data_IF_247465584349
#
_entry.id   IF_247465584349
#
_cell.length_a   1.000
_cell.length_b   1.000
_cell.length_c   1.000
_cell.angle_alpha   90.00
_cell.angle_beta   90.00
_cell.angle_gamma   90.00
#
_symmetry.space_group_name_H-M   'P 1'
#
loop_
_entity.id
_entity.type
_entity.pdbx_description
1 polymer ?
#
# COMPACT_ATOMS: atom_id res chain seq x y z
N UNK A 1 -16.68 33.03 -9.59
CA UNK A 1 -16.93 33.37 -8.64
C UNK A 1 -16.08 31.46 -8.67
N UNK A 2 -14.74 31.21 -7.41
CA UNK A 2 -14.34 29.63 -7.42
C UNK A 2 -15.01 28.67 -5.94
N UNK A 3 -15.85 27.96 -6.02
CA UNK A 3 -16.40 27.27 -4.88
C UNK A 3 -15.37 26.21 -4.43
N UNK A 4 -14.42 26.85 -3.71
CA UNK A 4 -13.48 25.54 -3.09
C UNK A 4 -14.21 24.46 -2.28
N UNK A 5 -14.14 23.43 -2.81
CA UNK A 5 -14.24 22.02 -1.74
C UNK A 5 -12.96 21.81 -0.81
N UNK A 6 -13.37 22.16 0.01
CA UNK A 6 -12.31 22.15 1.26
C UNK A 6 -12.08 20.60 1.64
N UNK A 7 -11.42 19.69 1.42
CA UNK A 7 -11.46 18.59 2.08
C UNK A 7 -10.76 18.49 3.39
N UNK A 8 -12.38 18.17 4.22
CA UNK A 8 -12.56 18.78 5.54
C UNK A 8 -12.18 17.24 6.42
N UNK A 9 -11.03 17.13 6.62
CA UNK A 9 -10.38 15.87 7.49
C UNK A 9 -10.68 16.45 8.79
N UNK A 10 -11.41 14.97 9.40
CA UNK A 10 -12.57 14.87 10.40
C UNK A 10 -12.23 13.93 11.69
N UNK A 11 -10.92 14.49 12.01
CA UNK A 11 -10.24 13.94 13.17
C UNK A 11 -11.38 13.37 14.38
N UNK A 12 -11.54 12.14 14.76
CA UNK A 12 -12.43 12.02 15.82
C UNK A 12 -11.79 11.84 16.99
N UNK A 13 -11.89 12.94 18.06
CA UNK A 13 -11.40 12.77 19.14
C UNK A 13 -12.63 12.14 19.80
N UNK A 14 -12.10 10.86 21.11
CA UNK A 14 -12.89 10.23 21.60
C UNK A 14 -12.99 10.97 23.22
N UNK A 15 -14.00 11.78 23.72
CA UNK A 15 -14.09 12.20 25.07
C UNK A 15 -14.29 11.06 25.69
N UNK A 16 -13.04 10.75 26.74
CA UNK A 16 -13.34 9.54 28.00
C UNK A 16 -13.98 10.66 29.05
N UNK A 17 -15.36 10.11 29.59
CA UNK A 17 -15.85 10.55 30.85
C UNK A 17 -15.26 9.19 31.86
N UNK A 18 -14.83 9.70 32.66
CA UNK A 18 -14.62 9.09 33.97
C UNK A 18 -15.54 9.24 35.16
N UNK A 19 -16.08 8.32 35.92
CA UNK A 19 -16.91 8.07 36.93
C UNK A 19 -16.49 7.08 37.50
N UNK A 20 -15.97 7.10 38.39
CA UNK A 20 -15.90 6.18 39.91
C UNK A 20 -16.79 6.23 40.77
N UNK A 21 -17.67 4.85 41.85
CA UNK A 21 -17.90 4.61 42.70
C UNK A 21 -18.75 3.62 43.16
N UNK A 22 -18.16 2.66 44.16
CA UNK A 22 -19.04 1.92 44.63
C UNK A 22 -19.90 0.58 44.27
N UNK A 23 -20.39 -0.22 45.13
CA UNK A 23 -19.81 -1.30 46.36
C UNK A 23 -20.42 -2.40 46.71
N UNK A 24 -19.56 -3.53 46.23
CA UNK A 24 -19.98 -5.06 46.56
C UNK A 24 -21.42 -5.92 46.63
N UNK A 25 -21.14 -7.00 46.74
CA UNK A 25 -20.00 -8.05 47.66
C UNK A 25 -19.81 -9.63 46.86
N UNK A 26 -19.07 -10.29 47.23
CA UNK A 26 -19.06 -11.17 46.79
C UNK A 26 -20.31 -12.50 47.45
N UNK A 27 -19.78 -13.65 46.81
CA UNK A 27 -19.78 -14.82 47.63
C UNK A 27 -18.27 -15.98 47.03
N UNK A 28 -17.52 -16.66 47.69
CA UNK A 28 -16.91 -17.45 47.27
C UNK A 28 -16.67 -18.46 46.40
N UNK A 29 -16.24 -19.44 45.69
CA UNK A 29 -15.86 -20.97 45.87
C UNK A 29 -14.90 -21.47 45.40
N UNK A 30 -14.06 -22.07 46.18
CA UNK A 30 -12.43 -22.83 45.53
C UNK A 30 -12.67 -24.15 44.28
N UNK A 31 -11.33 -24.47 44.07
CA UNK A 31 -10.60 -25.24 44.20
C UNK A 31 -8.84 -24.90 44.77
N UNK A 32 -8.49 -26.02 45.44
CA UNK A 32 -7.12 -26.29 46.35
C UNK A 32 -6.13 -26.77 46.02
N UNK A 33 -4.89 -27.01 45.95
CA UNK A 33 -3.90 -28.05 46.04
C UNK A 33 -3.36 -28.83 44.59
N UNK A 34 -1.87 -29.68 44.18
CA UNK A 34 -1.33 -28.82 44.86
C UNK A 34 0.19 -29.35 43.73
N UNK A 35 1.07 -28.38 43.20
CA UNK A 35 2.43 -28.36 44.22
C UNK A 35 3.91 -29.12 43.87
N UNK A 36 4.73 -29.11 43.90
CA UNK A 36 6.17 -29.68 43.98
C UNK A 36 6.58 -30.04 42.64
N UNK A 37 7.88 -29.79 41.86
CA UNK A 37 9.19 -28.97 42.58
C UNK A 37 9.84 -28.96 41.39
N UNK A 38 11.07 -28.32 41.22
CA UNK A 38 12.06 -27.92 39.95
C UNK A 38 13.79 -29.51 40.44
N UNK A 39 14.41 -29.45 39.38
CA UNK A 39 15.62 -30.27 39.36
C UNK A 39 16.46 -28.84 38.84
N UNK A 40 18.24 -29.58 39.34
CA UNK A 40 19.18 -28.31 38.92
C UNK A 40 21.04 -29.01 38.70
N UNK A 41 21.32 -28.32 38.25
CA UNK A 41 22.88 -28.41 38.23
C UNK A 41 23.58 -29.59 37.62
N UNK A 42 24.75 -29.57 36.89
CA UNK A 42 25.84 -29.04 37.36
C UNK A 42 27.17 -29.19 36.12
N UNK A 43 27.79 -28.33 36.15
CA UNK A 43 28.78 -28.83 35.57
C UNK A 43 29.53 -29.52 33.99
N UNK A 44 31.09 -28.92 33.46
CA UNK A 44 32.02 -28.37 33.75
C UNK A 44 32.23 -28.80 31.86
N UNK A 45 33.23 -27.81 31.19
CA UNK A 45 34.56 -27.32 32.07
C UNK A 45 35.57 -27.14 30.52
N UNK A 46 36.57 -26.65 30.65
CA UNK A 46 37.83 -26.58 30.33
C UNK A 46 37.86 -26.40 28.73
N UNK A 47 39.45 -25.83 28.53
CA UNK A 47 39.50 -25.67 27.17
C UNK A 47 40.72 -26.20 26.31
N UNK A 48 40.99 -25.97 25.17
CA UNK A 48 42.31 -25.36 24.29
C UNK A 48 43.44 -26.79 24.45
N UNK A 49 43.28 -27.03 22.76
CA UNK A 49 44.89 -27.27 21.74
C UNK A 49 44.38 -27.10 20.54
N UNK A 50 44.65 -26.77 19.50
CA UNK A 50 46.43 -26.47 18.83
C UNK A 50 46.97 -27.79 18.16
N UNK A 51 47.20 -27.89 17.19
CA UNK A 51 48.64 -28.20 16.01
C UNK A 51 47.88 -27.92 14.99
N UNK A 52 48.60 -27.26 14.04
CA UNK A 52 49.81 -27.20 13.29
C UNK A 52 49.89 -28.50 13.01
N UNK A 53 50.62 -28.39 11.36
CA UNK A 53 50.70 -27.55 10.52
C UNK A 53 49.93 -27.52 9.05
N UNK A 54 50.60 -27.47 7.87
CA UNK A 54 51.81 -27.12 7.21
C UNK A 54 51.60 -25.85 5.77
N UNK A 55 52.95 -25.35 5.17
CA UNK A 55 52.83 -24.92 3.93
C UNK A 55 53.33 -25.66 2.95
N UNK A 56 53.29 -25.87 1.47
CA UNK A 56 53.96 -24.44 0.99
C UNK A 56 53.53 -24.43 -0.63
N UNK A 57 52.99 -23.15 -0.93
CA UNK A 57 53.70 -22.47 -2.66
C UNK A 57 53.65 -23.21 -3.37
N UNK A 58 53.09 -22.45 -4.68
CA UNK A 58 52.83 -22.26 -6.39
C UNK A 58 53.30 -21.55 -6.94
N UNK A 59 53.36 -20.87 -7.54
CA UNK A 59 53.64 -19.97 -8.75
C UNK A 59 53.45 -20.95 -9.86
N UNK A 60 53.32 -20.21 -11.35
CA UNK A 60 52.77 -18.49 -11.59
C UNK A 60 51.69 -18.90 -12.77
N UNK A 61 51.63 -17.80 -13.47
CA UNK A 61 51.07 -17.47 -15.22
C UNK A 61 51.27 -18.29 -16.03
N UNK A 62 50.27 -18.00 -17.64
CA UNK A 62 49.71 -16.85 -17.89
C UNK A 62 49.60 -16.89 -19.37
N UNK A 63 48.12 -16.46 -20.12
CA UNK A 63 48.56 -16.20 -21.43
C UNK A 63 47.43 -15.60 -22.07
N UNK A 64 47.43 -14.84 -23.07
CA UNK A 64 46.52 -13.64 -23.50
C UNK A 64 46.71 -13.68 -25.04
N UNK A 65 45.44 -13.38 -26.02
CA UNK A 65 45.60 -12.99 -27.21
C UNK A 65 44.65 -11.86 -27.15
N UNK A 66 44.92 -10.84 -28.05
CA UNK A 66 44.35 -9.76 -28.80
C UNK A 66 43.48 -9.57 -30.02
N UNK A 67 42.55 -8.93 -30.48
CA UNK A 67 42.35 -8.26 -31.93
C UNK A 67 41.99 -7.07 -31.74
N UNK A 68 41.99 -6.40 -33.04
CA UNK A 68 42.22 -4.60 -32.83
C UNK A 68 40.62 -4.49 -32.94
N UNK A 69 40.68 -3.12 -32.66
CA UNK A 69 39.10 -2.07 -33.09
C UNK A 69 38.91 -1.35 -34.42
N UNK A 70 38.14 -1.71 -34.77
CA UNK A 70 37.58 -0.33 -35.87
C UNK A 70 36.18 0.61 -35.53
N UNK A 71 36.23 1.86 -36.04
CA UNK A 71 35.59 2.86 -35.72
C UNK A 71 34.41 3.15 -36.30
N UNK A 72 33.08 3.57 -36.42
CA UNK A 72 32.03 3.45 -37.00
C UNK A 72 31.61 4.75 -36.05
N UNK A 73 31.24 6.12 -36.27
CA UNK A 73 30.83 7.09 -35.33
C UNK A 73 29.26 7.62 -36.08
N UNK A 74 28.53 7.05 -35.44
CA UNK A 74 26.84 7.66 -35.34
C UNK A 74 26.32 8.37 -34.23
N UNK A 75 26.76 10.11 -34.38
CA UNK A 75 26.31 10.46 -33.66
C UNK A 75 25.00 10.81 -32.95
N UNK A 76 25.27 10.19 -31.53
CA UNK A 76 24.16 10.08 -30.56
C UNK A 76 23.59 11.16 -30.13
N UNK A 77 22.51 12.01 -30.96
CA UNK A 77 22.76 13.26 -30.25
C UNK A 77 21.99 13.05 -28.81
N UNK A 78 22.84 13.88 -28.29
CA UNK A 78 22.46 14.09 -26.16
C UNK A 78 21.77 14.97 -26.10
N UNK A 79 20.09 14.67 -26.60
CA UNK A 79 19.13 15.82 -26.07
C UNK A 79 18.30 15.25 -25.27
N UNK A 80 19.61 15.21 -23.51
CA UNK A 80 18.73 15.02 -22.46
C UNK A 80 17.82 16.49 -21.67
N UNK A 81 16.61 16.53 -22.23
CA UNK A 81 15.92 17.04 -21.69
C UNK A 81 14.81 16.28 -21.04
N UNK A 82 15.34 15.42 -19.65
CA UNK A 82 14.53 14.45 -18.83
C UNK A 82 12.80 15.15 -18.42
N UNK A 83 12.39 15.18 -19.41
CA UNK A 83 10.65 15.12 -19.22
C UNK A 83 10.50 13.51 -18.43
N UNK A 84 9.31 13.49 -17.87
CA UNK A 84 9.47 12.61 -17.10
C UNK A 84 9.25 11.47 -17.91
N UNK A 85 10.05 10.26 -17.45
CA UNK A 85 10.30 8.79 -18.84
C UNK A 85 8.82 7.99 -18.03
N UNK A 86 8.05 7.89 -19.30
CA UNK A 86 6.58 6.92 -18.90
C UNK A 86 7.00 5.74 -18.43
N UNK A 87 5.94 5.18 -17.19
CA UNK A 87 6.34 3.64 -16.88
C UNK A 87 6.63 2.50 -18.02
N UNK A 88 7.73 1.73 -17.90
CA UNK A 88 7.76 0.95 -19.11
C UNK A 88 6.73 -0.49 -18.97
N UNK A 89 5.59 -0.17 -18.03
CA UNK A 89 4.72 -1.36 -17.86
C UNK A 89 3.14 -0.55 -18.82
N UNK A 90 3.29 1.13 -18.93
CA UNK A 90 2.11 1.95 -19.70
C UNK A 90 2.10 2.20 -21.46
N UNK A 91 0.67 1.49 -21.67
CA UNK A 91 0.60 1.79 -22.88
C UNK A 91 0.00 3.17 -23.09
N UNK A 92 0.40 4.19 -23.68
CA UNK A 92 -0.71 5.43 -23.57
C UNK A 92 -1.13 5.32 -25.27
N UNK A 93 -0.90 4.31 -26.28
CA UNK A 93 -1.73 4.02 -27.47
C UNK A 93 -3.42 3.61 -26.82
N UNK A 94 -3.10 2.55 -26.02
CA UNK A 94 -4.51 1.59 -25.75
C UNK A 94 -4.77 2.43 -24.13
N UNK A 95 -4.51 3.64 -23.35
CA UNK A 95 -4.87 3.48 -21.96
C UNK A 95 -5.16 2.93 -21.27
N UNK A 96 -3.61 1.40 -21.19
CA UNK A 96 -3.92 0.80 -20.25
C UNK A 96 -2.28 0.32 -19.66
N UNK A 97 -2.59 0.07 -18.39
CA UNK A 97 -1.09 -0.53 -17.78
C UNK A 97 -0.95 -1.94 -17.08
N UNK A 98 0.01 -3.00 -17.34
CA UNK A 98 0.29 -4.14 -17.29
C UNK A 98 0.93 -4.42 -15.77
N UNK A 99 0.27 -4.72 -14.78
CA UNK A 99 1.13 -4.95 -13.24
C UNK A 99 2.04 -6.07 -13.98
N UNK A 100 3.17 -5.41 -13.44
CA UNK A 100 4.03 -6.50 -13.75
C UNK A 100 4.70 -7.95 -13.00
N UNK A 101 3.52 -7.77 -11.86
CA UNK A 101 3.32 -9.14 -10.58
C UNK A 101 2.47 -10.12 -10.91
N UNK A 102 1.70 -9.76 -11.46
CA UNK A 102 0.33 -10.92 -12.08
C UNK A 102 -0.06 -10.56 -13.20
N UNK A 103 0.42 -9.90 -14.12
CA UNK A 103 0.06 -10.07 -15.80
C UNK A 103 -1.26 -9.07 -16.24
N UNK A 104 -2.05 -8.97 -14.61
CA UNK A 104 -3.02 -7.90 -15.03
C UNK A 104 -3.04 -6.59 -15.84
N UNK A 105 -4.36 -6.77 -17.19
CA UNK A 105 -4.28 -5.15 -17.52
C UNK A 105 -5.21 -4.30 -17.22
N UNK A 106 -4.95 -3.15 -16.52
CA UNK A 106 -6.03 -2.35 -15.97
C UNK A 106 -6.43 -1.10 -16.81
N UNK A 107 -7.43 -0.85 -17.36
CA UNK A 107 -7.44 0.77 -18.22
C UNK A 107 -7.29 2.06 -17.39
N UNK A 108 -6.31 3.26 -17.71
CA UNK A 108 -6.33 4.04 -16.98
C UNK A 108 -7.09 5.40 -17.57
N UNK A 109 -7.02 6.56 -17.20
CA UNK A 109 -7.26 7.97 -17.59
C UNK A 109 -6.77 8.98 -17.37
N UNK A 110 -6.39 10.04 -17.93
CA UNK A 110 -5.44 11.23 -17.95
C UNK A 110 -6.72 12.08 -17.44
N UNK A 111 -6.61 12.77 -16.02
CA UNK A 111 -7.56 14.01 -15.77
C UNK A 111 -6.59 15.15 -15.09
N UNK A 112 -6.68 16.04 -15.84
CA UNK A 112 -5.68 17.64 -15.67
C UNK A 112 -4.83 16.85 -15.65
N UNK A 113 -3.51 16.92 -14.93
CA UNK A 113 -1.93 16.69 -15.77
C UNK A 113 -1.78 15.06 -15.25
N UNK A 114 -2.72 14.80 -14.46
CA UNK A 114 -2.45 13.12 -14.07
C UNK A 114 -2.95 11.95 -14.38
N UNK A 115 -2.23 10.91 -14.55
CA UNK A 115 -2.74 9.50 -15.05
C UNK A 115 -3.17 8.69 -13.72
N UNK A 116 -4.68 8.03 -14.08
CA UNK A 116 -5.05 7.62 -13.04
C UNK A 116 -5.33 6.06 -13.64
N UNK A 117 -5.58 4.66 -12.37
CA UNK A 117 -5.98 4.00 -12.86
C UNK A 117 -7.17 3.83 -12.98
N UNK A 118 -8.31 3.63 -14.14
CA UNK A 118 -9.85 3.29 -14.09
C UNK A 118 -10.46 2.68 -13.33
N UNK A 119 -9.87 1.44 -12.29
CA UNK A 119 -10.44 0.27 -11.62
C UNK A 119 -9.30 0.58 -10.76
N UNK A 120 -9.93 -0.70 -9.76
CA UNK A 120 -9.12 -0.41 -8.72
C UNK A 120 -8.33 -1.69 -8.54
N UNK A 121 -7.03 -1.49 -7.86
CA UNK A 121 -6.35 -2.69 -7.83
C UNK A 121 -6.11 -4.11 -7.66
N UNK A 122 -6.23 -5.02 -7.92
CA UNK A 122 -6.95 -6.39 -7.99
C UNK A 122 -5.50 -7.50 -7.33
N UNK A 123 -4.52 -7.47 -7.41
CA UNK A 123 -3.18 -7.83 -7.41
C UNK A 123 -3.25 -8.45 -5.97
N UNK A 124 -3.26 -9.76 -6.12
CA UNK A 124 -3.48 -10.77 -4.54
C UNK A 124 -2.24 -10.86 -3.71
N UNK A 125 -2.44 -10.04 -3.24
CA UNK A 125 -1.17 -9.68 -1.88
C UNK A 125 -0.42 -11.02 -1.10
N UNK A 126 -0.16 -11.71 -1.37
CA UNK A 126 0.27 -13.11 -0.54
C UNK A 126 2.06 -12.09 0.23
N UNK A 127 2.06 -12.43 1.76
CA UNK A 127 3.84 -11.69 2.13
C UNK A 127 4.48 -13.16 1.75
N UNK A 128 6.02 -13.08 2.08
CA UNK A 128 7.10 -13.83 1.98
C UNK A 128 7.11 -14.78 2.68
N UNK A 129 6.09 -14.48 4.36
CA UNK A 129 5.74 -15.46 5.68
C UNK A 129 4.56 -16.04 5.09
N UNK A 130 3.83 -16.00 3.51
CA UNK A 130 2.55 -16.42 3.96
C UNK A 130 1.28 -15.51 4.06
N UNK A 131 1.34 -14.78 4.56
CA UNK A 131 0.56 -13.71 5.12
C UNK A 131 -0.37 -13.25 4.04
N UNK A 132 -1.72 -13.02 4.00
CA UNK A 132 -2.47 -12.90 2.93
C UNK A 132 -2.83 -11.23 3.35
N UNK A 133 -3.27 -10.28 2.80
CA UNK A 133 -2.70 -8.93 2.97
C UNK A 133 -3.94 -8.46 2.41
N UNK A 134 -4.33 -8.99 1.56
CA UNK A 134 -5.51 -8.30 0.86
C UNK A 134 -6.93 -9.34 1.09
N UNK A 135 -8.18 -8.85 1.02
CA UNK A 135 -9.51 -8.80 0.97
C UNK A 135 -10.54 -8.87 -0.28
N UNK A 136 -11.20 -9.87 -0.73
CA UNK A 136 -12.25 -8.78 -1.22
C UNK A 136 -13.83 -8.51 -0.92
N UNK A 137 -14.61 -7.27 -1.45
CA UNK A 137 -15.55 -6.57 -1.21
C UNK A 137 -16.40 -7.71 -0.48
N UNK A 138 -17.23 -7.45 0.15
CA UNK A 138 -18.34 -8.09 1.18
C UNK A 138 -17.42 -9.92 1.80
N UNK A 139 -16.15 -10.00 1.15
CA UNK A 139 -15.65 -11.51 1.22
C UNK A 139 -16.12 -12.60 0.38
N UNK A 140 -16.82 -11.92 -0.90
CA UNK A 140 -17.24 -12.53 -1.87
C UNK A 140 -15.97 -12.42 -3.05
N UNK A 141 -15.25 -13.80 -3.45
CA UNK A 141 -14.16 -13.83 -4.56
C UNK A 141 -14.40 -13.39 -5.81
N UNK A 142 -15.51 -13.28 -6.27
CA UNK A 142 -16.08 -12.31 -7.55
C UNK A 142 -16.17 -10.95 -7.42
N UNK A 143 -16.04 -9.83 -5.99
CA UNK A 143 -16.14 -9.27 -5.78
C UNK A 143 -14.86 -8.46 -6.41
N UNK A 144 -13.70 -9.35 -6.10
CA UNK A 144 -12.11 -9.21 -6.39
C UNK A 144 -12.13 -8.82 -8.12
N UNK A 145 -12.98 -9.44 -8.55
CA UNK A 145 -13.30 -9.02 -10.36
C UNK A 145 -13.29 -7.84 -10.40
N UNK A 146 -14.73 -7.98 -10.05
CA UNK A 146 -15.77 -6.00 -10.42
C UNK A 146 -15.28 -5.17 -9.74
N UNK A 147 -14.74 -4.76 -8.23
CA UNK A 147 -14.31 -4.16 -7.25
C UNK A 147 -12.93 -3.88 -7.41
N UNK A 148 -11.73 -4.71 -7.70
CA UNK A 148 -10.85 -4.60 -7.00
C UNK A 148 -10.42 -5.50 -5.74
N UNK A 149 -9.55 -5.78 -5.25
CA UNK A 149 -9.11 -5.83 -3.78
C UNK A 149 -9.20 -4.90 -2.79
N UNK A 150 -8.95 -5.33 -1.60
CA UNK A 150 -9.20 -4.02 -0.89
C UNK A 150 -7.92 -4.71 0.42
N UNK A 151 -7.25 -4.03 0.66
CA UNK A 151 -6.09 -4.37 1.34
C UNK A 151 -5.60 -3.47 2.43
N UNK A 152 -5.22 -4.21 3.55
CA UNK A 152 -4.79 -3.90 4.72
C UNK A 152 -3.26 -2.86 4.72
N UNK A 153 -2.40 -2.60 5.90
CA UNK A 153 -1.38 -1.55 5.81
C UNK A 153 -0.35 -2.08 5.38
N UNK A 154 -0.25 -3.51 5.27
CA UNK A 154 0.70 -4.44 4.47
C UNK A 154 1.16 -4.14 3.16
N UNK A 155 -0.09 -3.62 2.28
CA UNK A 155 -0.09 -2.63 0.84
C UNK A 155 0.28 -1.26 0.88
N UNK A 156 0.36 -1.06 2.02
CA UNK A 156 1.02 0.36 2.31
C UNK A 156 2.41 0.64 2.77
N UNK A 157 3.27 -0.51 2.64
CA UNK A 157 4.43 -0.65 2.98
C UNK A 157 5.52 -0.33 1.59
N UNK A 158 6.42 0.37 1.63
CA UNK A 158 7.66 0.34 0.76
C UNK A 158 8.47 -1.02 0.57
N UNK A 159 8.29 -2.11 1.58
CA UNK A 159 9.16 -3.10 1.81
C UNK A 159 7.75 -3.76 2.67
N UNK A 160 6.89 -4.67 1.54
CA UNK A 160 5.78 -5.90 1.94
C UNK A 160 6.70 -6.67 3.24
N UNK A 161 8.16 -7.27 2.70
CA UNK A 161 8.36 -8.15 3.60
C UNK A 161 9.62 -7.64 4.66
N UNK A 162 9.59 -6.21 5.26
CA UNK A 162 10.66 -5.92 6.00
C UNK A 162 9.72 -6.74 7.77
N UNK A 163 8.26 -6.62 7.74
CA UNK A 163 8.25 -7.17 8.77
C UNK A 163 7.80 -5.76 9.62
N UNK A 164 8.24 -4.80 9.39
CA UNK A 164 8.06 -3.76 9.91
C UNK A 164 6.89 -2.83 10.07
N UNK A 165 6.43 -2.82 11.32
CA UNK A 165 5.13 -2.07 11.55
C UNK A 165 5.29 -0.73 11.57
N UNK A 166 5.21 0.16 9.80
CA UNK A 166 5.25 1.55 9.35
C UNK A 166 6.42 2.31 9.31
N UNK A 167 6.96 2.46 7.68
CA UNK A 167 7.35 3.91 8.29
C UNK A 167 6.53 5.20 8.65
N UNK A 168 6.73 6.22 9.58
CA UNK A 168 6.07 7.17 9.06
C UNK A 168 6.21 7.56 7.80
N UNK A 169 5.28 8.19 7.00
CA UNK A 169 6.04 8.53 5.38
C UNK A 169 6.57 9.97 5.39
N UNK A 170 8.04 9.97 5.38
CA UNK A 170 8.48 11.43 5.07
C UNK A 170 8.28 11.72 3.99
N UNK A 171 8.21 13.46 3.66
CA UNK A 171 8.15 13.45 2.10
C UNK A 171 9.38 13.18 1.54
N UNK A 172 10.54 12.61 1.87
CA UNK A 172 11.52 12.54 1.09
C UNK A 172 11.96 10.88 0.38
N UNK A 173 10.52 10.50 0.80
CA UNK A 173 10.19 9.18 0.04
C UNK A 173 8.89 9.00 -0.63
N UNK A 174 8.11 9.98 -0.69
CA UNK A 174 7.48 11.12 -1.72
C UNK A 174 7.68 10.74 -3.50
N UNK A 175 6.98 10.46 -4.72
CA UNK A 175 5.42 9.97 -4.43
C UNK A 175 5.34 8.33 -3.84
N UNK A 176 4.59 7.69 -3.34
CA UNK A 176 4.86 6.60 -2.33
C UNK A 176 4.51 5.48 -2.92
N UNK A 177 5.22 4.49 -3.34
CA UNK A 177 4.96 3.78 -4.32
C UNK A 177 3.92 2.17 -3.91
N UNK A 178 4.39 1.95 -2.06
CA UNK A 178 3.91 1.05 -1.53
C UNK A 178 3.65 -0.24 -2.76
N UNK A 179 1.97 -0.80 -2.46
CA UNK A 179 1.90 -2.11 -2.95
C UNK A 179 1.39 -1.17 -5.05
N UNK A 180 1.50 -0.20 -5.17
CA UNK A 180 1.04 -0.13 -6.73
C UNK A 180 2.71 -0.47 -7.82
N UNK A 181 2.15 -0.86 -8.91
CA UNK A 181 3.20 -1.96 -9.95
C UNK A 181 4.20 -0.37 -10.20
N UNK A 182 5.16 -0.92 -10.62
CA UNK A 182 6.52 0.12 -10.93
C UNK A 182 6.41 1.27 -11.74
N UNK A 183 6.63 2.43 -11.49
CA UNK A 183 6.55 3.99 -11.78
C UNK A 183 5.11 4.15 -11.58
N UNK A 184 4.35 3.76 -10.41
CA UNK A 184 2.96 4.44 -10.31
C UNK A 184 3.10 4.28 -8.42
N UNK A 185 2.06 5.12 -7.88
CA UNK A 185 1.93 4.83 -6.55
C UNK A 185 0.47 5.40 -6.07
N UNK A 186 0.70 5.64 -4.73
CA UNK A 186 -0.87 5.47 -3.89
C UNK A 186 -0.90 7.12 -3.68
N UNK A 187 -2.09 7.34 -3.74
CA UNK A 187 -2.35 8.95 -4.39
C UNK A 187 -2.04 9.93 -3.04
N UNK A 188 -1.52 10.94 -2.51
CA UNK A 188 -1.64 11.57 -1.51
C UNK A 188 -2.89 12.67 -1.79
N UNK A 189 -2.85 13.73 -1.00
CA UNK A 189 -4.06 14.35 -0.89
C UNK A 189 -4.25 15.19 -1.79
N UNK A 190 -3.34 16.08 -1.99
CA UNK A 190 -2.84 16.65 -3.06
C UNK A 190 -2.96 16.47 -4.13
N UNK A 191 -3.32 15.07 -4.60
CA UNK A 191 -3.54 14.65 -6.25
C UNK A 191 -4.86 14.17 -6.18
N UNK A 192 -5.43 14.04 -4.92
CA UNK A 192 -7.01 13.70 -4.65
C UNK A 192 -7.51 15.10 -4.83
N UNK A 193 -6.91 16.25 -4.68
CA UNK A 193 -7.47 17.91 -4.65
C UNK A 193 -7.45 17.92 -6.11
N UNK A 194 -5.97 17.81 -6.74
CA UNK A 194 -5.72 17.87 -8.02
C UNK A 194 -6.87 17.01 -9.30
N UNK A 195 -7.22 16.28 -8.92
CA UNK A 195 -8.05 15.23 -9.72
C UNK A 195 -9.69 16.10 -9.26
N UNK A 196 -9.67 16.38 -7.95
CA UNK A 196 -11.17 17.09 -7.69
C UNK A 196 -11.91 18.58 -8.06
N UNK A 197 -10.61 19.50 -8.54
CA UNK A 197 -10.34 20.49 -9.39
C UNK A 197 -10.38 20.82 -10.45
N UNK A 198 -10.25 19.62 -11.59
CA UNK A 198 -10.57 19.20 -12.74
C UNK A 198 -11.89 18.58 -13.30
N UNK A 199 -12.59 17.52 -11.92
CA UNK A 199 -13.36 16.99 -12.85
C UNK A 199 -14.62 16.87 -11.69
N UNK A 200 -16.15 16.96 -11.75
CA UNK A 200 -17.03 17.21 -10.69
C UNK A 200 -16.98 15.55 -10.49
N UNK A 201 -17.24 15.81 -9.16
CA UNK A 201 -17.43 14.51 -8.51
C UNK A 201 -18.57 13.42 -9.09
N UNK A 202 -20.06 13.79 -9.75
CA UNK A 202 -20.92 13.00 -10.39
C UNK A 202 -20.34 12.25 -11.52
N UNK A 203 -19.26 13.05 -11.70
CA UNK A 203 -18.92 12.29 -13.22
C UNK A 203 -17.49 11.23 -12.83
N UNK A 204 -16.85 11.22 -11.92
CA UNK A 204 -15.86 10.39 -11.43
C UNK A 204 -16.72 9.44 -10.74
N UNK A 205 -18.01 9.11 -10.24
CA UNK A 205 -18.60 8.55 -9.64
C UNK A 205 -19.24 7.43 -11.14
N UNK A 206 -19.34 5.51 -10.80
CA UNK A 206 -19.84 4.92 -12.02
C UNK A 206 -21.51 5.64 -12.19
N UNK A 207 -22.08 4.82 -12.98
CA UNK A 207 -23.34 5.18 -13.09
C UNK A 207 -23.88 4.26 -11.56
N UNK A 208 -23.40 2.91 -11.96
CA UNK A 208 -23.83 1.69 -10.84
C UNK A 208 -23.55 2.63 -9.09
N UNK A 209 -23.11 3.83 -9.11
CA UNK A 209 -23.10 4.36 -7.96
C UNK A 209 -23.39 5.60 -7.52
N UNK A 210 -24.82 5.67 -8.82
CA UNK A 210 -25.41 6.73 -8.65
C UNK A 210 -24.64 8.15 -9.56
N UNK A 211 -23.38 7.81 -10.04
CA UNK A 211 -22.26 9.16 -11.40
C UNK A 211 -23.11 8.76 -12.28
N UNK A 212 -22.20 9.26 -13.62
CA UNK A 212 -21.76 9.64 -15.19
C UNK A 212 -21.40 8.63 -15.77
N UNK A 213 -20.41 8.06 -15.08
CA UNK A 213 -18.97 7.64 -15.73
C UNK A 213 -18.33 8.65 -16.55
N UNK A 214 -18.72 9.69 -16.65
CA UNK A 214 -18.23 10.92 -17.78
C UNK A 214 -16.39 10.87 -17.81
N UNK A 215 -15.97 11.22 -16.80
CA UNK A 215 -14.73 10.68 -16.28
C UNK A 215 -13.60 10.00 -16.80
N UNK A 216 -14.43 8.49 -17.20
CA UNK A 216 -13.39 7.73 -17.37
C UNK A 216 -13.01 6.50 -16.07
N UNK A 217 -13.27 7.67 -14.90
CA UNK A 217 -12.70 7.44 -13.73
C UNK A 217 -13.52 6.23 -12.89
N UNK A 218 -14.69 6.15 -13.04
CA UNK A 218 -15.70 5.20 -12.59
C UNK A 218 -15.20 4.74 -11.51
N UNK A 219 -15.96 5.31 -10.15
CA UNK A 219 -15.31 4.65 -8.28
C UNK A 219 -16.66 4.05 -8.64
N UNK A 220 -16.22 2.57 -8.20
CA UNK A 220 -17.42 1.93 -7.44
C UNK A 220 -17.42 1.61 -6.27
N UNK A 221 -19.03 2.05 -5.75
CA UNK A 221 -19.03 1.46 -3.95
C UNK A 221 -18.55 0.29 -3.51
N UNK A 222 -17.03 -0.23 -3.97
CA UNK A 222 -16.81 -1.27 -3.04
C UNK A 222 -16.40 -1.28 -1.53
N UNK A 223 -16.97 0.18 -1.15
CA UNK A 223 -16.92 -0.11 0.51
C UNK A 223 -15.50 -0.36 1.25
N UNK A 224 -14.98 -0.77 2.04
CA UNK A 224 -14.14 -1.01 2.72
C UNK A 224 -14.74 -1.89 4.68
N UNK A 225 -13.63 -2.16 4.81
CA UNK A 225 -13.79 -2.57 6.55
C UNK A 225 -12.56 -1.22 7.44
N UNK A 226 -13.55 -1.11 8.02
CA UNK A 226 -13.46 -0.06 9.84
C UNK A 226 -12.50 -1.31 10.27
N UNK A 227 -11.53 -1.01 11.03
CA UNK A 227 -11.12 -1.34 12.82
C UNK A 227 -12.08 -2.34 13.32
N UNK A 228 -13.48 -1.84 13.31
CA UNK A 228 -14.49 -2.40 14.03
C UNK A 228 -14.68 -3.54 12.94
N UNK A 229 -14.10 -4.15 12.22
CA UNK A 229 -14.93 -5.26 10.92
C UNK A 229 -15.96 -4.53 10.31
N UNK A 230 -16.63 -3.64 10.38
CA UNK A 230 -17.69 -3.47 9.81
C UNK A 230 -17.55 -3.11 8.04
N UNK A 231 -18.48 -3.75 7.31
CA UNK A 231 -18.28 -3.84 6.20
C UNK A 231 -19.39 -2.70 5.63
N UNK A 232 -18.83 -1.47 4.74
CA UNK A 232 -19.59 -0.75 3.83
C UNK A 232 -19.76 -0.81 2.34
N UNK A 233 -19.98 -1.74 2.17
CA UNK A 233 -19.73 -2.52 0.66
C UNK A 233 -21.37 -1.53 0.09
N UNK A 234 -21.16 -1.04 -1.03
CA UNK A 234 -22.05 -0.55 -1.90
C UNK A 234 -22.98 1.01 -1.16
N UNK A 235 -21.98 1.11 -0.44
CA UNK A 235 -22.84 2.59 0.50
C UNK A 235 -21.84 3.81 0.07
N UNK A 236 -20.27 3.10 0.32
CA UNK A 236 -19.02 4.10 -0.27
C UNK A 236 -17.96 3.68 -1.11
N UNK A 237 -17.38 4.28 -1.55
CA UNK A 237 -16.17 3.99 -1.79
C UNK A 237 -14.87 4.52 -0.87
N UNK A 238 -14.02 3.78 -0.51
CA UNK A 238 -12.71 3.75 0.29
C UNK A 238 -11.42 3.62 -0.36
N UNK A 239 -11.16 4.61 -1.39
CA UNK A 239 -10.32 4.85 -1.83
C UNK A 239 -8.68 5.36 -1.16
N UNK A 240 -7.74 4.34 -0.83
CA UNK A 240 -6.50 4.82 -0.02
C UNK A 240 -5.98 6.34 -0.48
N UNK A 241 -5.44 6.46 0.49
CA UNK A 241 -4.32 8.12 0.31
C UNK A 241 -3.27 7.81 1.25
N UNK A 242 -2.33 8.26 0.67
CA UNK A 242 -0.71 8.54 1.59
C UNK A 242 -0.66 10.09 2.32
N UNK A 243 -0.82 10.41 3.69
CA UNK A 243 -0.16 11.84 3.87
C UNK A 243 0.79 11.42 5.13
N UNK A 244 1.70 12.61 5.97
CA UNK A 244 2.16 12.97 6.52
C UNK A 244 1.65 12.13 7.86
N UNK A 245 2.05 11.92 8.69
CA UNK A 245 1.68 12.14 10.27
C UNK A 245 0.33 10.61 11.10
N UNK A 246 0.30 9.34 10.72
CA UNK A 246 0.28 8.71 11.50
C UNK A 246 0.73 7.30 10.97
N UNK A 247 1.37 6.40 12.26
CA UNK A 247 1.72 5.56 12.07
C UNK A 247 0.78 4.57 12.85
N UNK A 248 -0.50 5.35 13.04
CA UNK A 248 -1.82 4.26 13.37
C UNK A 248 -2.89 4.80 12.25
N UNK A 249 -2.77 5.11 11.83
CA UNK A 249 -4.09 5.23 10.77
C UNK A 249 -3.63 5.13 9.30
N UNK A 250 -5.06 4.83 8.45
CA UNK A 250 -4.51 4.48 7.34
C UNK A 250 -5.94 5.87 6.74
N UNK A 251 -5.37 6.40 5.78
CA UNK A 251 -5.99 7.87 5.25
C UNK A 251 -6.73 7.20 3.88
N UNK A 252 -7.90 7.49 3.34
CA UNK A 252 -8.47 7.60 2.61
C UNK A 252 -9.61 8.85 1.97
N UNK A 253 -9.33 8.99 0.71
CA UNK A 253 -11.21 9.49 -0.01
C UNK A 253 -12.23 8.78 0.43
N UNK A 254 -13.15 9.24 0.75
CA UNK A 254 -13.96 8.67 0.93
C UNK A 254 -15.16 9.19 -0.26
N UNK A 255 -15.60 8.20 -1.10
CA UNK A 255 -16.99 8.88 -2.01
C UNK A 255 -17.91 8.16 -1.57
N UNK A 256 -18.84 8.93 -1.58
CA UNK A 256 -20.66 9.21 -1.24
C UNK A 256 -21.49 10.00 -1.88
N UNK A 257 -22.13 9.61 -2.41
CA UNK A 257 -23.57 9.91 -3.49
C UNK A 257 -22.74 11.19 -4.88
N UNK A 258 -22.58 12.49 -4.24
CA UNK A 258 -21.94 13.15 -5.13
C UNK A 258 -20.98 13.77 -4.28
N UNK A 259 -20.32 13.01 -2.94
CA UNK A 259 -19.39 13.90 -2.49
C UNK A 259 -17.90 13.56 -2.20
N UNK A 260 -16.77 13.52 -1.67
CA UNK A 260 -15.28 13.02 -1.23
C UNK A 260 -15.24 14.06 -0.22
N UNK A 261 -14.46 13.27 0.72
CA UNK A 261 -14.16 13.54 1.81
C UNK A 261 -12.95 12.71 2.40
N UNK A 262 -11.68 13.34 2.99
CA UNK A 262 -10.52 12.83 3.30
C UNK A 262 -11.09 12.60 4.69
N UNK A 263 -11.10 10.37 5.18
CA UNK A 263 -11.40 9.92 6.54
C UNK A 263 -9.88 9.57 6.53
N UNK A 264 -10.40 9.19 7.86
CA UNK A 264 -8.95 8.03 8.71
C UNK A 264 -9.50 6.49 9.39
N UNK A 265 -8.98 6.14 8.83
CA UNK A 265 -9.27 4.44 9.99
C UNK A 265 -8.39 4.26 10.98
N UNK A 266 -8.49 3.32 12.13
CA UNK A 266 -7.41 3.08 12.72
C UNK A 266 -6.93 1.47 11.63
N UNK A 267 -5.44 1.03 11.90
CA UNK A 267 -4.84 -0.27 12.10
C UNK A 267 -5.83 -1.59 12.01
N UNK A 268 -5.80 -2.05 10.84
CA UNK A 268 -6.71 -3.56 10.81
C UNK A 268 -7.80 -3.11 9.96
N UNK A 269 -7.96 -2.20 9.26
CA UNK A 269 -9.10 -1.36 8.11
C UNK A 269 -8.24 -2.01 7.07
N UNK A 270 -9.49 -1.98 6.01
CA UNK A 270 -9.36 -2.99 4.86
C UNK A 270 -9.65 -1.77 3.55
N UNK A 271 -8.91 -1.21 2.62
CA UNK A 271 -9.23 -0.36 2.14
C UNK A 271 -8.53 -0.61 0.36
N UNK A 272 -9.66 0.15 -0.83
CA UNK A 272 -9.12 -0.01 -2.47
C UNK A 272 -8.74 0.97 -2.26
N UNK A 273 -7.30 0.10 -2.70
CA UNK A 273 -5.76 0.95 -3.38
C UNK A 273 -6.13 1.23 -5.15
N UNK A 274 -5.95 2.48 -5.63
CA UNK A 274 -6.01 2.56 -6.91
C UNK A 274 -5.13 4.03 -7.23
N UNK A 275 -3.83 3.30 -8.23
CA UNK A 275 -3.01 3.83 -8.54
C UNK A 275 -2.93 5.43 -9.44
N UNK A 276 -1.90 6.05 -9.48
CA UNK A 276 -1.38 6.86 -9.75
C UNK A 276 -0.41 7.46 -10.72
N UNK A 277 0.17 8.57 -11.61
CA UNK A 277 1.59 8.75 -11.88
C UNK A 277 0.85 10.42 -12.73
N UNK A 278 2.43 11.19 -12.62
CA UNK A 278 2.32 12.41 -12.69
C UNK A 278 3.56 12.48 -14.06
#
# INVERSE_FOLDING_TARGET
MKCKYLLLVAAILFAACGGDSSSGPAPENTPNSSAIAPLSSSDGGNASVISSSSATVGKESSSSANVTAASSSSAVSSSSAVKGSTPANYDAATNTVTDERDGKKYKTVTIGSQTWFAENLAYELITEAGGVAYKCPNNETENCKTYGCLYNQIGFADSINSGLFYPAFPESVRPYKGICPTGWHIPSLDEWQVLLDNVAVVDLLSESAGGTGKSGFNVLLAGGYGSSGSMLFGKVGMMASVDEYSIQQMYYAKFASVSVKAETTNNGGYISVRCVMD
#
